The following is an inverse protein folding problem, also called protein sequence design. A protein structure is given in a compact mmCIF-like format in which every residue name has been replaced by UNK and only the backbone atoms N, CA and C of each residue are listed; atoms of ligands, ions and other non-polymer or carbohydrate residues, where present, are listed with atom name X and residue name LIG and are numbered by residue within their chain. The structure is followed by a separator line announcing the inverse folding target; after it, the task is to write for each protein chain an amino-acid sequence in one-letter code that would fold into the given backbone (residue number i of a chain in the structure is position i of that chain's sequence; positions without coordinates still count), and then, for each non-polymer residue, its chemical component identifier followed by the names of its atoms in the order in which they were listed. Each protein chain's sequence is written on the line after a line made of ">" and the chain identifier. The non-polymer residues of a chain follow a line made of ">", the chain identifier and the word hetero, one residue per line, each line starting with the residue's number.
data_IF_350389051876
#
_entry.id   IF_350389051876
#
_cell.length_a   1.000
_cell.length_b   1.000
_cell.length_c   1.000
_cell.angle_alpha   90.00
_cell.angle_beta   90.00
_cell.angle_gamma   90.00
#
_symmetry.space_group_name_H-M   'P 1'
#
loop_
_entity.id
_entity.type
_entity.pdbx_description
1 polymer ?
#
# COMPACT_ATOMS: atom_id res chain seq x y z
N UNK A 1 -17.74 0.49 0.05
CA UNK A 1 -16.09 -0.35 0.58
C UNK A 1 -14.98 0.01 -0.02
N UNK A 2 -13.95 1.05 0.96
CA UNK A 2 -12.60 0.72 0.18
C UNK A 2 -12.20 -0.17 -0.16
N UNK A 3 -11.06 -0.52 -1.11
CA UNK A 3 -10.22 -2.17 -1.15
C UNK A 3 -9.56 -1.73 -0.13
N UNK A 4 -9.27 -2.60 1.38
CA UNK A 4 -8.35 -2.58 2.29
C UNK A 4 -7.37 -3.14 1.83
N UNK A 5 -5.99 -2.89 2.27
CA UNK A 5 -4.78 -2.67 1.14
C UNK A 5 -4.26 -4.05 2.30
N UNK A 6 -4.17 -3.53 3.43
CA UNK A 6 -3.46 -4.69 4.58
C UNK A 6 -3.46 -3.37 5.88
N UNK A 7 -2.77 -3.87 6.79
CA UNK A 7 -2.18 -3.38 8.22
C UNK A 7 -0.43 -3.12 7.67
N UNK A 8 -0.07 -2.09 8.04
CA UNK A 8 0.82 -1.36 7.82
C UNK A 8 1.75 -0.92 9.72
N UNK A 9 2.90 -1.66 9.42
CA UNK A 9 3.30 -1.96 10.81
C UNK A 9 5.18 -1.14 10.45
N UNK A 10 5.33 0.02 10.95
CA UNK A 10 6.67 0.78 10.73
C UNK A 10 7.03 1.13 12.07
N UNK A 11 7.91 0.94 12.55
CA UNK A 11 8.78 0.85 14.15
C UNK A 11 7.78 1.11 15.02
N UNK A 12 6.88 0.09 15.67
CA UNK A 12 6.19 -0.27 16.47
C UNK A 12 4.86 1.11 16.33
N UNK A 13 4.70 1.43 15.34
CA UNK A 13 3.48 2.92 14.80
C UNK A 13 2.37 1.42 13.52
N UNK A 14 1.40 0.97 13.99
CA UNK A 14 0.45 0.13 13.29
C UNK A 14 -0.40 1.11 12.55
N UNK A 15 -0.85 1.32 11.03
CA UNK A 15 -1.78 1.42 10.86
C UNK A 15 -2.31 0.94 9.29
N UNK A 16 -3.84 1.12 8.64
CA UNK A 16 -4.60 0.27 7.92
C UNK A 16 -4.32 1.38 6.60
N UNK A 17 -3.80 0.74 5.67
CA UNK A 17 -3.88 1.36 3.68
C UNK A 17 -4.86 1.02 3.29
N UNK A 18 -5.52 1.89 2.61
CA UNK A 18 -6.82 2.14 2.11
C UNK A 18 -6.52 2.77 0.78
N UNK A 19 -7.08 2.02 -0.12
CA UNK A 19 -7.23 2.78 -1.82
C UNK A 19 -8.61 3.15 -2.07
N UNK A 20 -8.71 3.80 -2.82
CA UNK A 20 -9.29 4.20 -3.49
C UNK A 20 -9.06 5.55 -4.71
N UNK A 21 -9.21 4.40 -5.90
CA UNK A 21 -8.56 4.31 -7.22
C UNK A 21 -7.19 4.10 -7.21
N UNK A 22 -6.83 5.47 -7.29
CA UNK A 22 -5.42 5.52 -7.40
C UNK A 22 -4.57 6.68 -6.34
N UNK A 23 -5.60 6.95 -5.36
CA UNK A 23 -5.14 7.64 -4.08
C UNK A 23 -4.78 6.35 -2.80
N UNK A 24 -3.58 6.86 -2.55
CA UNK A 24 -3.06 5.99 -0.72
C UNK A 24 -3.83 6.84 0.49
N UNK A 25 -4.74 6.38 1.55
CA UNK A 25 -4.88 6.58 2.67
C UNK A 25 -4.02 5.63 4.00
N UNK A 26 -3.78 6.74 4.95
CA UNK A 26 -3.55 5.96 5.78
C UNK A 26 -4.55 5.89 7.29
N UNK A 27 -4.61 5.22 7.68
CA UNK A 27 -5.92 5.19 9.24
C UNK A 27 -5.04 4.65 10.24
N UNK A 28 -4.95 5.61 11.21
CA UNK A 28 -4.59 5.01 12.96
C UNK A 28 -5.54 4.27 13.81
N UNK A 29 -6.51 4.73 13.33
CA UNK A 29 -7.98 4.34 13.35
C UNK A 29 -9.26 4.36 12.89
N UNK A 30 -10.08 3.92 13.62
CA UNK A 30 -11.64 3.86 13.03
C UNK A 30 -11.98 4.98 12.96
N UNK A 31 -11.57 6.08 13.93
CA UNK A 31 -12.04 7.80 13.48
C UNK A 31 -11.68 8.41 12.25
N UNK A 32 -12.85 8.80 11.80
CA UNK A 32 -12.80 10.15 10.39
C UNK A 32 -11.19 10.79 10.47
N UNK A 33 -11.14 11.03 11.52
CA UNK A 33 -10.05 12.07 12.00
C UNK A 33 -8.67 11.29 11.91
N UNK A 34 -8.22 10.50 12.29
CA UNK A 34 -7.35 10.07 12.05
C UNK A 34 -7.16 9.11 10.42
N UNK A 35 -7.61 9.50 9.51
CA UNK A 35 -7.53 9.39 8.46
C UNK A 35 -6.49 10.26 7.77
N UNK A 36 -5.40 9.95 6.90
CA UNK A 36 -3.83 10.57 6.13
C UNK A 36 -4.31 10.47 5.20
N UNK A 37 -4.36 11.12 3.79
CA UNK A 37 -4.33 11.29 2.64
C UNK A 37 -2.58 11.28 2.62
N UNK A 38 -2.00 10.14 1.89
CA UNK A 38 -0.60 9.77 1.52
C UNK A 38 0.01 10.42 -0.22
N UNK A 39 -0.95 10.03 -0.94
CA UNK A 39 -0.68 10.54 -2.18
C UNK A 39 -1.30 10.06 -3.51
N UNK A 40 -0.95 10.26 -4.69
CA UNK A 40 -1.55 9.36 -5.52
C UNK A 40 -0.02 7.92 -5.96
N UNK A 41 -0.63 6.77 -6.37
CA UNK A 41 -0.22 5.52 -6.86
C UNK A 41 1.02 5.47 -7.99
N UNK A 42 0.77 6.91 -8.79
CA UNK A 42 1.47 7.57 -9.93
C UNK A 42 2.42 8.01 -9.24
N UNK A 43 3.09 8.48 -7.93
CA UNK A 43 4.14 9.41 -7.63
C UNK A 43 4.04 8.69 -5.88
N UNK A 44 4.77 7.09 -5.85
CA UNK A 44 5.16 6.54 -4.63
C UNK A 44 6.36 6.70 -3.90
N UNK A 45 7.12 7.79 -4.24
CA UNK A 45 8.19 8.49 -3.63
C UNK A 45 7.27 9.43 -2.85
N UNK A 46 6.21 10.16 -3.59
CA UNK A 46 6.04 11.29 -2.38
C UNK A 46 5.15 10.57 -1.33
N UNK A 47 4.38 9.34 -1.75
CA UNK A 47 3.55 8.68 -0.68
C UNK A 47 5.35 8.51 0.10
N UNK A 48 5.88 7.99 -0.03
CA UNK A 48 6.65 7.24 0.80
C UNK A 48 7.61 8.66 1.82
N UNK A 49 7.90 9.71 1.11
CA UNK A 49 8.41 10.71 2.02
C UNK A 49 6.95 11.30 2.96
N UNK A 50 5.72 11.47 2.15
CA UNK A 50 4.73 11.80 3.30
C UNK A 50 4.51 11.05 4.35
N UNK A 51 4.50 9.78 4.17
CA UNK A 51 4.61 8.54 5.14
C UNK A 51 5.22 8.91 6.05
N UNK A 52 6.97 8.80 5.56
CA UNK A 52 7.79 9.27 7.13
C UNK A 52 7.89 10.54 7.52
N UNK A 53 7.31 11.38 7.13
CA UNK A 53 6.60 13.27 7.77
C UNK A 53 5.28 12.74 9.05
N UNK A 54 4.35 11.63 8.43
CA UNK A 54 3.62 11.42 9.69
C UNK A 54 4.23 10.18 10.72
N UNK A 55 5.25 10.38 10.87
CA UNK A 55 5.58 8.76 12.14
C UNK A 55 5.69 10.03 12.67
N UNK A 56 5.76 9.57 14.05
CA UNK A 56 6.33 10.53 15.33
C UNK A 56 7.93 10.49 15.51
N UNK A 57 8.33 9.26 15.01
CA UNK A 57 9.52 8.95 15.04
C UNK A 57 10.19 8.93 13.96
N UNK A 58 11.68 9.83 13.69
CA UNK A 58 13.20 9.63 12.79
C UNK A 58 12.71 8.09 11.52
N UNK A 59 12.08 8.20 10.50
CA UNK A 59 12.07 7.06 9.86
C UNK A 59 13.08 7.34 8.51
N UNK A 60 13.60 6.06 8.04
CA UNK A 60 14.65 6.03 6.87
C UNK A 60 13.14 6.43 5.53
N UNK A 61 13.31 7.14 4.74
CA UNK A 61 12.31 6.85 3.20
C UNK A 61 12.32 5.47 2.86
N UNK A 62 13.43 5.08 2.62
CA UNK A 62 13.68 3.56 2.35
C UNK A 62 12.81 2.36 3.01
N UNK A 63 12.83 3.03 4.43
CA UNK A 63 11.59 2.14 5.35
C UNK A 63 10.32 2.14 5.04
N UNK A 64 9.77 3.77 5.08
CA UNK A 64 8.80 4.33 4.42
C UNK A 64 8.68 3.10 3.23
N UNK A 65 9.03 3.59 2.22
CA UNK A 65 9.21 2.60 0.76
C UNK A 65 8.58 1.32 0.62
N UNK A 66 9.41 0.78 1.79
CA UNK A 66 8.93 -1.06 2.39
C UNK A 66 7.63 -1.26 2.50
N UNK A 67 7.45 -0.21 3.47
CA UNK A 67 6.33 -0.39 4.23
C UNK A 67 4.85 -0.30 3.45
N UNK A 68 5.41 0.99 2.17
CA UNK A 68 4.68 1.04 1.22
C UNK A 68 4.04 -0.25 0.09
N UNK A 69 5.70 -0.65 -0.41
CA UNK A 69 5.74 -2.05 -1.15
C UNK A 69 5.01 -2.98 -0.58
N UNK A 70 5.09 -3.42 0.86
CA UNK A 70 4.51 -4.88 1.58
C UNK A 70 2.78 -4.43 1.52
N UNK A 71 2.73 -2.97 1.40
CA UNK A 71 0.67 -2.79 1.15
C UNK A 71 0.52 -3.21 -0.39
N UNK A 72 0.89 -2.78 -0.84
CA UNK A 72 1.10 -3.14 -2.68
C UNK A 72 1.17 -4.07 -3.10
N UNK A 73 2.29 -4.81 -2.29
CA UNK A 73 1.67 -6.72 -2.51
C UNK A 73 0.41 -7.02 -2.15
N UNK A 74 -0.03 -7.05 -0.75
CA UNK A 74 -0.74 -7.26 -0.07
C UNK A 74 -2.51 -6.91 -0.91
N UNK A 75 -2.30 -5.50 -1.57
CA UNK A 75 -3.70 -5.18 -2.38
C UNK A 75 -3.25 -5.99 -3.93
N UNK A 76 -1.90 -6.55 -4.18
CA UNK A 76 -1.99 -7.02 -5.88
C UNK A 76 -2.58 -8.51 -5.33
N UNK A 77 -2.50 -9.17 -3.93
CA UNK A 77 -2.83 -10.48 -3.49
C UNK A 77 -4.49 -10.31 -3.30
N UNK A 78 -4.86 -9.47 -2.97
CA UNK A 78 -6.53 -9.28 -2.81
C UNK A 78 -7.35 -8.80 -4.13
N UNK A 79 -7.05 -8.58 -5.03
CA UNK A 79 -7.03 -7.77 -6.22
C UNK A 79 -7.05 -9.52 -6.89
N UNK A 80 -6.15 -10.11 -7.03
CA UNK A 80 -6.01 -11.32 -7.58
C UNK A 80 -6.45 -12.55 -7.46
N UNK A 81 -7.04 -12.87 -5.59
CA UNK A 81 -7.78 -13.67 -5.83
C UNK A 81 -8.87 -13.40 -4.72
N UNK A 82 -9.32 -12.08 -4.57
CA UNK A 82 -10.76 -11.90 -4.09
C UNK A 82 -11.56 -11.55 -5.93
N UNK A 83 -12.73 -11.90 -5.98
CA UNK A 83 -14.18 -11.73 -7.03
C UNK A 83 -14.24 -10.27 -6.66
N UNK A 84 -14.76 -9.31 -7.30
CA UNK A 84 -15.24 -7.81 -7.36
C UNK A 84 -16.56 -8.38 -6.80
N UNK A 85 -16.86 -7.52 -5.25
CA UNK A 85 -17.90 -7.02 -4.43
C UNK A 85 -18.94 -6.03 -5.04
N UNK A 86 -19.85 -6.31 -4.89
CA UNK A 86 -20.94 -5.20 -4.78
C UNK A 86 -20.70 -4.23 -3.77
N UNK A 87 -20.14 -4.26 -2.67
CA UNK A 87 -19.86 -3.44 -1.68
C UNK A 87 -18.93 -2.50 -2.39
N UNK A 88 -17.71 -2.90 -3.36
CA UNK A 88 -16.54 -1.97 -3.76
C UNK A 88 -17.08 -1.58 -4.24
N UNK A 89 -16.19 0.38 -4.25
CA UNK A 89 -16.41 1.45 -4.91
C UNK A 89 -15.33 1.08 -6.40
N UNK A 90 -14.50 0.33 -6.33
CA UNK A 90 -12.96 -0.04 -7.37
C UNK A 90 -13.53 -1.61 -7.78
N UNK A 91 -13.36 -1.51 -9.26
CA UNK A 91 -13.21 -2.98 -9.58
C UNK A 91 -11.78 -3.49 -9.32
N UNK A 92 -12.08 -5.02 -9.28
CA UNK A 92 -10.88 -5.35 -9.20
C UNK A 92 -9.62 -5.62 -10.22
N UNK A 93 -10.30 -5.62 -11.46
CA UNK A 93 -9.22 -5.24 -12.37
C UNK A 93 -8.85 -3.72 -12.06
N UNK A 94 -9.37 -2.74 -12.02
CA UNK A 94 -9.30 -1.22 -11.94
C UNK A 94 -7.99 -1.30 -10.67
N UNK A 95 -8.06 -2.15 -9.98
CA UNK A 95 -7.36 -1.81 -8.42
C UNK A 95 -5.57 -2.75 -8.99
N UNK A 96 -6.31 -3.59 -10.00
CA UNK A 96 -4.96 -4.57 -10.26
C UNK A 96 -4.30 -3.62 -11.28
N UNK A 97 -4.81 -3.10 -12.02
CA UNK A 97 -3.58 -2.21 -13.00
C UNK A 97 -2.94 -0.94 -12.41
N UNK A 98 -3.46 -0.03 -11.03
CA UNK A 98 -3.28 0.80 -10.29
C UNK A 98 -2.61 0.42 -9.68
N UNK A 99 -2.27 -0.78 -8.97
CA UNK A 99 -0.89 -1.46 -8.09
C UNK A 99 0.13 -1.80 -9.00
N UNK A 100 -0.40 -2.55 -10.18
CA UNK A 100 0.90 -3.07 -10.56
C UNK A 100 1.45 -2.02 -11.42
N UNK A 101 1.05 -0.40 -11.70
CA UNK A 101 1.71 -0.12 -12.19
C UNK A 101 2.73 0.94 -10.97
N UNK A 102 2.33 0.93 -9.78
CA UNK A 102 2.87 1.31 -8.91
C UNK A 102 4.20 0.96 -8.42
N UNK A 103 3.65 -0.58 -8.74
CA UNK A 103 4.95 -2.05 -8.06
C UNK A 103 5.73 -1.27 -9.21
N UNK A 104 5.64 -1.60 -10.93
CA UNK A 104 6.97 -0.92 -11.60
C UNK A 104 7.37 -0.04 -11.38
N UNK A 105 6.75 1.05 -11.23
CA UNK A 105 7.43 1.84 -10.33
C UNK A 105 8.64 2.07 -9.54
N UNK A 106 8.06 1.44 -8.24
CA UNK A 106 8.93 1.15 -7.70
C UNK A 106 9.87 0.19 -7.40
N UNK A 107 9.82 -0.82 -8.43
CA UNK A 107 10.87 -1.53 -8.74
C UNK A 107 12.16 -0.91 -9.30
N UNK A 108 11.53 -0.05 -10.30
CA UNK A 108 12.30 0.67 -11.02
C UNK A 108 13.26 1.78 -9.44
N UNK A 109 12.28 2.69 -9.13
CA UNK A 109 13.19 3.56 -7.81
C UNK A 109 14.28 2.27 -7.22
N UNK A 110 13.60 1.48 -6.53
CA UNK A 110 14.30 0.62 -5.62
C UNK A 110 14.05 -1.11 -5.84
N UNK A 111 15.23 -0.83 -6.63
CA UNK A 111 15.19 -2.65 -6.77
C UNK A 111 14.66 -3.41 -5.76
N UNK A 112 15.84 -3.23 -4.80
CA UNK A 112 15.74 -4.10 -3.40
C UNK A 112 14.13 -4.33 -2.99
N UNK A 113 12.99 -4.08 -3.05
CA UNK A 113 12.07 -3.91 -2.81
C UNK A 113 11.05 -5.25 -3.72
N UNK A 114 11.48 -5.66 -4.94
CA UNK A 114 11.22 -7.00 -6.29
C UNK A 114 10.95 -7.74 -5.00
N UNK A 115 11.73 -8.68 -4.22
CA UNK A 115 11.44 -9.40 -3.38
C UNK A 115 9.94 -9.51 -2.89
N UNK A 116 9.70 -8.69 -2.51
CA UNK A 116 8.01 -8.28 -2.56
C UNK A 116 7.09 -8.98 -3.25
N UNK A 117 7.20 -8.96 -4.09
CA UNK A 117 6.70 -9.28 -5.13
C UNK A 117 6.48 -10.25 -6.29
N UNK A 118 7.75 -10.34 -5.68
CA UNK A 118 7.66 -12.32 -5.93
C UNK A 118 6.86 -13.16 -5.85
N UNK A 119 6.38 -14.34 -6.71
CA UNK A 119 5.55 -14.90 -5.98
C UNK A 119 6.06 -15.96 -5.53
N UNK A 120 5.34 -15.64 -3.99
CA UNK A 120 6.22 -16.55 -2.84
C UNK A 120 5.94 -18.03 -3.70
N UNK A 121 7.37 -18.46 -3.81
CA UNK A 121 7.08 -20.65 -4.23
C UNK A 121 7.22 -20.85 -2.16
N UNK A 122 6.35 -21.29 -2.15
CA UNK A 122 6.55 -21.94 -0.92
C UNK A 122 6.46 -21.35 0.32
N UNK A 123 5.78 -21.02 1.07
CA UNK A 123 5.46 -21.29 2.81
C UNK A 123 4.65 -20.34 3.51
N UNK A 124 2.73 -20.65 3.28
CA UNK A 124 1.92 -20.53 3.51
C UNK A 124 2.17 -20.95 4.91
N UNK A 125 2.31 -19.96 6.69
CA UNK A 125 1.97 -21.23 7.57
C UNK A 125 1.49 -22.45 8.04
#
# INVERSE_FOLDING_TARGET
>A
MYPYIGLVEIRGVRGYMWLLGRRLYLKFSWRARDTYFLGNLANPLSIAVRLKRLLPKPVDVRAAAYAVARALAMAKYVAEKCRDSPTWKVRTWELKMAVEDAITYLQWIWPWTTRLFLPRRGRLP
#
